data_IF_416330784587
#
_entry.id   IF_416330784587
#
_cell.length_a   1.000
_cell.length_b   1.000
_cell.length_c   1.000
_cell.angle_alpha   90.00
_cell.angle_beta   90.00
_cell.angle_gamma   90.00
#
_symmetry.space_group_name_H-M   'P 1'
#
loop_
_entity.id
_entity.type
_entity.pdbx_description
1 polymer ?
#
# COMPACT_ATOMS: atom_id res chain seq x y z
N UNK A 1 6.05 -1.92 -10.81
CA UNK A 1 4.50 -1.89 -10.41
C UNK A 1 3.87 -1.80 -11.73
N UNK A 2 2.76 -2.67 -11.39
CA UNK A 2 1.78 -3.47 -12.54
C UNK A 2 0.87 -2.53 -12.92
N UNK A 3 0.07 -1.67 -11.92
CA UNK A 3 -0.87 -0.13 -13.06
C UNK A 3 -0.94 0.37 -11.67
N UNK A 4 -1.91 2.03 -11.62
CA UNK A 4 -2.55 2.20 -10.47
C UNK A 4 -3.81 2.48 -10.64
N UNK A 5 -4.22 2.57 -9.47
CA UNK A 5 -5.82 2.68 -9.61
C UNK A 5 -6.60 3.78 -8.32
N UNK A 6 -7.40 4.27 -8.43
CA UNK A 6 -8.42 4.88 -7.60
C UNK A 6 -9.40 4.22 -7.36
N UNK A 7 -9.50 5.00 -5.82
CA UNK A 7 -10.90 4.18 -5.52
C UNK A 7 -11.40 2.99 -5.72
N UNK A 8 -10.03 1.88 -4.91
CA UNK A 8 -10.19 0.23 -5.25
C UNK A 8 -10.71 0.25 -3.78
N UNK A 9 -11.48 -1.54 -3.84
CA UNK A 9 -11.79 -1.88 -2.93
C UNK A 9 -10.24 -3.57 -2.90
N UNK A 10 -9.57 -3.05 -1.12
CA UNK A 10 -8.92 -4.37 -1.60
C UNK A 10 -9.73 -5.57 -0.27
N UNK A 11 -10.02 -6.85 -1.15
CA UNK A 11 -10.77 -8.06 -0.33
C UNK A 11 -9.59 -8.86 -0.07
N UNK A 12 -9.53 -9.68 0.67
CA UNK A 12 -8.51 -10.57 1.19
C UNK A 12 -9.15 -11.90 2.76
N UNK A 13 -8.61 -12.59 2.68
CA UNK A 13 -9.56 -13.31 3.72
C UNK A 13 -9.79 -12.90 5.16
N UNK A 14 -11.14 -12.48 5.15
CA UNK A 14 -11.81 -12.01 6.23
C UNK A 14 -11.44 -10.39 6.56
N UNK A 15 -11.18 -9.69 5.68
CA UNK A 15 -11.37 -7.80 5.38
C UNK A 15 -11.74 -7.61 4.05
N UNK A 16 -12.16 -6.37 4.11
CA UNK A 16 -12.41 -5.94 2.90
C UNK A 16 -11.56 -4.52 3.69
N UNK A 17 -11.48 -3.40 2.44
CA UNK A 17 -10.77 -1.80 2.58
C UNK A 17 -11.17 -1.00 1.71
N UNK A 18 -11.91 -0.43 1.75
CA UNK A 18 -11.90 0.62 0.66
C UNK A 18 -10.03 1.57 0.72
N UNK A 19 -9.94 1.70 -0.25
CA UNK A 19 -8.54 2.90 -0.18
C UNK A 19 -8.15 3.95 -1.87
N UNK A 20 -7.95 4.80 -1.29
CA UNK A 20 -8.32 6.01 -2.12
C UNK A 20 -7.03 6.19 -3.68
N UNK A 21 -5.88 5.62 -3.14
CA UNK A 21 -4.96 5.04 -3.96
C UNK A 21 -4.46 3.46 -4.02
N UNK A 22 -4.21 2.60 -4.89
CA UNK A 22 -3.89 1.44 -5.06
C UNK A 22 -2.84 1.63 -6.25
N UNK A 23 -1.94 0.57 -5.93
CA UNK A 23 -0.95 0.74 -6.74
C UNK A 23 0.58 -0.53 -6.47
N UNK A 24 -0.73 -1.58 -6.78
CA UNK A 24 0.01 -3.12 -7.16
C UNK A 24 0.94 -3.76 -7.54
N UNK A 25 2.05 -4.34 -6.79
CA UNK A 25 3.25 -4.58 -7.81
C UNK A 25 4.03 -5.93 -7.35
N UNK A 26 3.43 -7.31 -6.52
CA UNK A 26 3.42 -8.38 -6.62
C UNK A 26 2.29 -8.92 -5.90
N UNK A 27 1.95 -9.97 -6.83
CA UNK A 27 1.36 -11.15 -6.12
C UNK A 27 -0.51 -10.43 -5.42
N UNK A 28 -0.51 -9.42 -5.62
CA UNK A 28 -2.07 -8.93 -4.97
C UNK A 28 -1.58 -7.84 -3.80
N UNK A 29 -0.27 -8.14 -3.31
CA UNK A 29 0.36 -6.81 -2.45
C UNK A 29 0.86 -5.74 -3.38
N UNK A 30 0.81 -4.31 -2.76
CA UNK A 30 0.66 -3.64 -3.06
C UNK A 30 1.00 -1.99 -2.29
N UNK A 31 1.17 -0.73 -2.59
CA UNK A 31 1.32 -0.05 -1.92
C UNK A 31 -0.12 0.81 -1.80
N UNK A 32 -0.86 1.01 -0.61
CA UNK A 32 -1.62 1.92 -0.50
C UNK A 32 -2.28 2.42 0.59
N UNK A 33 -2.89 3.73 0.64
CA UNK A 33 -3.62 4.51 1.99
C UNK A 33 -4.39 3.90 3.04
N UNK A 34 -3.61 4.00 4.34
CA UNK A 34 -4.64 3.35 4.85
C UNK A 34 -4.70 4.38 6.22
N UNK A 35 -5.98 5.18 6.04
CA UNK A 35 -7.05 5.68 6.76
C UNK A 35 -6.99 5.19 8.03
N UNK A 36 -7.29 4.10 8.11
CA UNK A 36 -7.59 3.51 9.91
C UNK A 36 -6.28 3.88 10.46
N UNK A 37 -5.15 3.54 10.67
CA UNK A 37 -3.67 3.66 10.47
C UNK A 37 -3.65 5.13 11.40
N UNK A 38 -3.44 4.86 12.64
CA UNK A 38 -2.35 5.98 13.03
C UNK A 38 -1.09 6.34 13.06
N UNK A 39 -0.29 6.07 13.49
CA UNK A 39 0.94 5.32 12.82
C UNK A 39 1.98 5.06 12.20
N UNK A 40 2.82 5.17 11.96
CA UNK A 40 3.59 4.75 10.65
C UNK A 40 5.50 4.44 11.04
N UNK A 41 6.32 3.82 10.35
CA UNK A 41 7.27 3.55 10.79
C UNK A 41 8.03 2.58 11.70
N UNK A 42 8.99 2.77 12.49
CA UNK A 42 9.69 1.99 13.13
C UNK A 42 9.69 0.75 13.37
N UNK A 43 9.10 0.10 14.54
CA UNK A 43 9.09 -1.46 14.65
C UNK A 43 7.45 -1.96 14.67
N UNK A 44 6.33 -1.02 14.55
CA UNK A 44 5.00 -1.36 14.44
C UNK A 44 4.31 -2.39 13.92
N UNK A 45 5.00 -2.52 12.58
CA UNK A 45 4.79 -3.98 12.12
C UNK A 45 4.31 -5.37 12.65
N UNK A 46 5.77 -5.18 13.65
CA UNK A 46 5.80 -6.57 14.20
C UNK A 46 5.00 -6.83 14.91
N UNK A 47 3.85 -6.20 15.53
CA UNK A 47 2.99 -6.30 16.39
C UNK A 47 1.23 -5.99 15.80
N UNK A 48 1.51 -5.38 14.73
CA UNK A 48 0.30 -4.60 14.19
C UNK A 48 0.46 -4.60 12.45
N UNK A 49 1.16 -5.30 12.12
CA UNK A 49 1.69 -6.02 10.56
C UNK A 49 0.38 -5.39 9.64
N UNK A 50 0.30 -5.28 8.46
CA UNK A 50 -0.49 -5.43 7.51
C UNK A 50 -0.91 -7.18 6.57
N UNK A 51 -1.67 -7.16 6.24
CA UNK A 51 -1.11 -8.39 5.08
C UNK A 51 -0.70 -9.17 4.08
N UNK A 52 0.63 -7.79 3.81
CA UNK A 52 1.59 -7.90 3.16
C UNK A 52 1.72 -6.70 2.56
N UNK A 53 0.99 -5.85 2.52
CA UNK A 53 0.64 -4.49 1.25
C UNK A 53 1.75 -3.72 2.49
N UNK A 54 2.04 -2.37 2.01
CA UNK A 54 2.49 -1.38 2.52
C UNK A 54 1.95 -0.26 2.49
N UNK A 55 0.85 0.06 3.92
CA UNK A 55 0.70 0.99 4.16
C UNK A 55 1.18 1.78 4.63
N UNK A 56 0.74 3.07 3.61
CA UNK A 56 1.02 4.55 3.65
C UNK A 56 0.06 5.24 4.27
N UNK A 57 0.79 6.55 5.10
CA UNK A 57 -0.71 7.68 4.84
C UNK A 57 -1.20 8.64 3.84
N UNK A 58 -2.72 8.84 3.69
CA UNK A 58 -3.20 9.32 2.76
C UNK A 58 -2.27 10.50 1.61
N UNK A 59 -1.65 11.25 2.29
CA UNK A 59 -0.34 12.11 1.14
C UNK A 59 0.96 11.65 1.22
N UNK A 60 1.07 10.83 1.54
CA UNK A 60 2.23 9.78 1.26
C UNK A 60 1.70 9.12 -0.03
N UNK A 61 0.60 8.17 0.11
CA UNK A 61 0.42 7.39 -1.24
C UNK A 61 -0.22 8.36 -2.52
N UNK A 62 -1.04 9.48 -1.91
CA UNK A 62 -0.86 10.43 -3.02
C UNK A 62 0.08 10.76 -3.78
N UNK A 63 1.15 11.46 -3.39
CA UNK A 63 2.59 11.58 -3.81
C UNK A 63 2.96 10.66 -4.79
N UNK A 64 3.00 9.65 -4.20
CA UNK A 64 3.77 8.24 -5.12
C UNK A 64 2.94 7.85 -5.87
N UNK A 65 1.42 7.90 -6.42
CA UNK A 65 0.38 7.53 -6.97
C UNK A 65 0.93 8.97 -8.30
N UNK A 66 1.31 10.05 -7.70
CA UNK A 66 1.18 11.04 -9.06
C UNK A 66 2.58 10.73 -9.27
N UNK A 67 3.40 10.35 -8.71
CA UNK A 67 5.01 10.55 -9.44
C UNK A 67 5.81 9.43 -9.96
N UNK A 68 4.48 7.85 -9.66
CA UNK A 68 5.26 6.48 -10.29
C UNK A 68 4.23 6.14 -11.44
N UNK A 69 5.06 5.31 -12.38
CA UNK A 69 4.08 4.57 -13.21
C UNK A 69 4.06 3.48 -13.60
N UNK A 70 3.19 2.63 -14.34
CA UNK A 70 3.15 1.02 -14.32
C UNK A 70 4.84 1.62 -15.21
N UNK A 71 4.94 0.12 -14.69
CA UNK A 71 6.48 -0.40 -15.31
C UNK A 71 7.59 0.06 -14.15
N UNK A 72 7.38 0.96 -13.37
CA UNK A 72 8.33 1.70 -12.41
C UNK A 72 9.21 0.24 -11.31
N UNK A 73 10.12 0.42 -11.33
CA UNK A 73 10.72 -0.91 -10.23
C UNK A 73 10.64 -0.41 -9.26
N UNK A 74 10.00 -1.29 -7.76
CA UNK A 74 9.49 -1.30 -7.12
C UNK A 74 10.76 -2.44 -6.29
N UNK A 75 11.90 -2.35 -5.66
CA UNK A 75 12.32 -2.52 -4.58
C UNK A 75 12.09 -2.63 -2.99
N UNK A 76 11.49 -3.93 -3.02
CA UNK A 76 11.24 -4.16 -1.41
C UNK A 76 12.80 -5.04 -0.90
N UNK A 77 13.33 -5.04 0.24
CA UNK A 77 14.66 -5.49 0.59
C UNK A 77 14.51 -5.79 2.45
N UNK A 78 15.26 -6.48 3.03
CA UNK A 78 15.59 -6.39 4.61
C UNK A 78 17.40 -6.41 4.23
N UNK A 79 17.35 -5.77 5.49
CA UNK A 79 19.15 -5.58 5.84
C UNK A 79 19.27 -6.86 6.87
#
# INVERSE_FOLDING_TARGET
LNYKQKDAILVGRGYEADVTYWMPFYGGIGIHDASWRHSFGGTIYKSRGSHGCVNAPLHLARKIFEHIEAGDPIISYEE
#
